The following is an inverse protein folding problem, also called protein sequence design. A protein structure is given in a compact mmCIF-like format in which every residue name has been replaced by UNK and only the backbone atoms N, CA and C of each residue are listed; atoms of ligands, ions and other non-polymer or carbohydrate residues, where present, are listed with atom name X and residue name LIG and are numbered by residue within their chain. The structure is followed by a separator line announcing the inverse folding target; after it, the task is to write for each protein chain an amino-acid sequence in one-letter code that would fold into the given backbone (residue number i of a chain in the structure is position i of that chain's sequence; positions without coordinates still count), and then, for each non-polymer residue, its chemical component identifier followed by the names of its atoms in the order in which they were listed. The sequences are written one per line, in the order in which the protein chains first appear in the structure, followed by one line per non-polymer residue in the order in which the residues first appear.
data_IF_415455199514
#
_entry.id   IF_415455199514
#
_cell.length_a   1.000
_cell.length_b   1.000
_cell.length_c   1.000
_cell.angle_alpha   90.00
_cell.angle_beta   90.00
_cell.angle_gamma   90.00
#
_symmetry.space_group_name_H-M   'P 1'
#
loop_
_entity.id
_entity.type
_entity.pdbx_description
1 polymer ?
#
# COMPACT_ATOMS: atom_id res chain seq x y z
N UNK A 1 19.48 15.58 4.09
CA UNK A 1 19.66 14.12 3.71
C UNK A 1 20.71 13.22 3.02
N UNK A 2 21.66 12.69 3.84
CA UNK A 2 22.79 11.70 2.61
C UNK A 2 21.55 11.17 1.80
N UNK A 3 22.18 10.72 0.45
CA UNK A 3 22.09 9.87 -0.66
C UNK A 3 21.71 8.67 -0.20
N UNK A 4 20.53 7.67 -0.43
CA UNK A 4 20.79 6.62 -0.09
C UNK A 4 21.42 5.59 -0.96
N UNK A 5 22.55 4.62 -0.25
CA UNK A 5 23.44 3.96 -0.62
C UNK A 5 22.38 2.53 -1.41
N UNK A 6 22.43 2.56 -2.47
CA UNK A 6 21.89 1.34 -3.70
C UNK A 6 22.44 0.64 -4.14
N UNK A 7 22.47 -0.80 -3.59
CA UNK A 7 23.11 -1.65 -3.72
C UNK A 7 22.31 -2.60 -4.86
N UNK A 8 22.93 -3.73 -5.73
CA UNK A 8 22.38 -4.39 -6.38
C UNK A 8 22.86 -5.64 -6.12
N UNK A 9 23.69 -6.27 -5.53
CA UNK A 9 24.21 -7.63 -4.53
C UNK A 9 24.55 -7.24 -3.40
N UNK A 10 24.86 -8.28 -3.10
CA UNK A 10 25.47 -8.81 -1.33
C UNK A 10 27.01 -7.92 -1.35
N UNK A 11 27.23 -6.64 -0.58
CA UNK A 11 28.28 -6.37 -0.65
C UNK A 11 28.21 -6.28 0.63
N UNK A 12 29.47 -6.25 1.33
CA UNK A 12 29.92 -5.36 2.91
C UNK A 12 29.27 -4.16 3.24
N UNK A 13 27.86 -4.30 4.23
CA UNK A 13 27.68 -3.28 4.68
C UNK A 13 28.35 -2.01 5.75
N UNK A 14 28.25 -0.89 5.25
CA UNK A 14 29.09 -0.15 6.64
C UNK A 14 29.33 -0.60 7.76
N UNK A 15 30.03 -0.71 8.57
CA UNK A 15 30.40 -0.89 9.45
C UNK A 15 28.91 -0.58 10.54
N UNK A 16 28.61 -1.31 11.87
CA UNK A 16 27.47 -1.04 12.40
C UNK A 16 26.35 -0.52 11.97
N UNK A 17 25.92 -1.24 10.50
CA UNK A 17 24.40 -1.87 10.18
C UNK A 17 24.06 -2.63 10.52
N UNK A 18 22.70 -2.79 10.79
CA UNK A 18 21.65 -3.37 11.32
C UNK A 18 20.07 -3.30 9.96
N UNK A 19 20.52 -4.89 9.27
CA UNK A 19 19.79 -5.31 8.12
C UNK A 19 18.42 -5.81 8.45
N UNK A 20 17.46 -4.99 8.18
CA UNK A 20 16.46 -5.68 7.72
C UNK A 20 15.63 -6.68 6.92
N UNK A 21 15.25 -7.77 6.46
CA UNK A 21 15.34 -8.55 5.53
C UNK A 21 13.63 -8.64 5.06
N UNK A 22 13.72 -8.74 4.24
CA UNK A 22 12.16 -9.22 3.45
C UNK A 22 11.94 -8.55 1.95
N UNK A 23 10.60 -9.16 2.14
CA UNK A 23 10.53 -8.63 0.32
C UNK A 23 9.52 -7.28 0.66
N UNK A 24 9.63 -6.06 1.59
CA UNK A 24 9.37 -5.17 1.57
C UNK A 24 8.26 -4.16 0.75
N UNK A 25 6.96 -5.60 0.16
CA UNK A 25 6.34 -4.50 -0.69
C UNK A 25 5.37 -3.56 0.13
N UNK A 26 5.13 -2.61 -0.60
CA UNK A 26 4.50 -1.35 -0.03
C UNK A 26 4.92 -0.13 0.96
N UNK A 27 5.93 -1.04 1.82
CA UNK A 27 6.92 -0.56 2.72
C UNK A 27 5.65 0.21 4.38
N UNK A 28 4.62 -1.10 4.52
CA UNK A 28 3.98 -0.34 5.49
C UNK A 28 3.86 -0.73 6.46
N UNK A 29 3.09 -0.34 7.84
CA UNK A 29 3.41 0.07 9.02
C UNK A 29 4.22 -1.29 9.73
N UNK A 30 3.91 -2.71 8.95
CA UNK A 30 4.51 -3.82 9.84
C UNK A 30 6.19 -4.06 9.65
N UNK A 31 6.60 -3.37 8.28
CA UNK A 31 7.90 -2.94 7.76
C UNK A 31 8.61 -1.94 8.26
N UNK A 32 7.90 -0.49 8.54
CA UNK A 32 8.34 0.53 9.24
C UNK A 32 8.71 0.04 10.86
N UNK A 33 8.11 -1.11 11.85
CA UNK A 33 8.15 -1.40 12.61
C UNK A 33 9.55 -2.21 12.90
N UNK A 34 9.96 -3.16 11.46
CA UNK A 34 11.80 -3.75 11.31
C UNK A 34 12.05 -2.26 11.23
N UNK A 35 11.93 -1.51 10.53
CA UNK A 35 12.71 -0.33 10.50
C UNK A 35 13.37 0.59 11.84
N UNK A 36 12.06 0.75 12.51
CA UNK A 36 12.12 1.45 14.01
C UNK A 36 13.32 0.47 14.57
N UNK A 37 12.89 -0.89 15.08
CA UNK A 37 13.90 -1.77 15.83
C UNK A 37 15.83 -1.72 15.23
N UNK A 38 15.69 -1.37 14.09
CA UNK A 38 16.82 -1.13 13.39
C UNK A 38 17.29 -0.19 13.98
N UNK A 39 16.97 1.38 13.78
CA UNK A 39 16.98 2.77 14.14
C UNK A 39 17.41 2.59 15.96
N UNK A 40 16.57 1.96 16.53
CA UNK A 40 16.75 1.59 18.08
C UNK A 40 18.19 1.15 18.10
N UNK A 41 19.08 0.76 17.63
CA UNK A 41 20.43 -0.15 17.78
C UNK A 41 21.31 1.28 17.62
N UNK A 42 20.69 2.38 17.17
CA UNK A 42 21.62 3.39 17.00
C UNK A 42 22.61 3.16 16.24
N UNK A 43 22.85 2.37 15.40
CA UNK A 43 23.42 2.63 13.82
C UNK A 43 22.92 2.63 12.76
N UNK A 44 23.84 2.49 11.69
CA UNK A 44 23.00 2.75 10.07
C UNK A 44 21.88 1.55 9.82
N UNK A 45 21.04 1.95 8.73
CA UNK A 45 19.73 0.97 8.81
C UNK A 45 20.05 0.21 7.32
N UNK A 46 19.73 -0.87 6.90
CA UNK A 46 19.65 -1.07 5.52
C UNK A 46 18.28 -2.07 5.39
N UNK A 47 17.95 -1.83 4.03
CA UNK A 47 16.78 -2.95 4.42
C UNK A 47 17.13 -3.61 3.02
N UNK A 48 17.47 -4.97 3.14
CA UNK A 48 17.53 -5.77 2.03
C UNK A 48 16.29 -6.20 1.82
N UNK A 49 15.87 -6.54 0.26
CA UNK A 49 14.87 -6.90 -0.67
C UNK A 49 15.37 -7.57 -1.78
N UNK A 50 14.68 -7.63 -2.92
CA UNK A 50 14.76 -8.53 -3.98
C UNK A 50 14.39 -7.74 -4.97
N UNK A 51 14.89 -8.00 -5.92
CA UNK A 51 14.47 -7.69 -7.56
C UNK A 51 14.95 -8.72 -8.82
N UNK A 52 14.55 -9.00 -9.55
CA UNK A 52 12.70 -8.47 -9.38
C UNK A 52 11.81 -9.41 -8.18
N UNK A 53 10.83 -8.26 -7.29
CA UNK A 53 10.08 -8.93 -6.48
C UNK A 53 9.49 -10.54 -6.92
N UNK A 54 10.11 -11.54 -5.58
CA UNK A 54 10.08 -13.36 -5.55
C UNK A 54 9.10 -13.62 -6.20
N UNK A 55 7.56 -13.29 -5.91
CA UNK A 55 6.51 -13.52 -6.51
C UNK A 55 6.39 -13.52 -7.95
N UNK A 56 7.40 -12.87 -8.67
CA UNK A 56 7.53 -12.29 -9.88
C UNK A 56 8.10 -13.33 -11.05
N UNK A 57 9.13 -14.28 -10.00
CA UNK A 57 9.61 -15.41 -10.39
C UNK A 57 9.37 -16.65 -9.40
N UNK A 58 8.96 -16.60 -8.92
CA UNK A 58 8.85 -17.95 -8.14
C UNK A 58 6.72 -18.55 -8.88
N UNK A 59 6.26 -17.31 -9.27
CA UNK A 59 4.61 -17.68 -9.81
C UNK A 59 4.27 -16.21 -10.70
N UNK A 60 4.69 -16.06 -12.14
CA UNK A 60 4.82 -14.92 -13.09
C UNK A 60 3.38 -14.76 -13.14
N UNK A 61 2.64 -15.87 -13.81
CA UNK A 61 1.37 -15.71 -14.14
C UNK A 61 -0.03 -15.12 -12.90
N UNK A 62 1.04 -15.51 -11.49
CA UNK A 62 -0.41 -14.57 -10.49
C UNK A 62 0.05 -14.02 -9.56
N UNK A 63 1.97 -13.35 -10.45
CA UNK A 63 2.33 -12.56 -9.15
C UNK A 63 1.44 -11.22 -9.53
N UNK A 64 1.04 -10.57 -8.09
CA UNK A 64 0.23 -9.75 -7.57
C UNK A 64 0.70 -8.21 -7.94
N UNK A 65 0.28 -7.27 -8.80
CA UNK A 65 0.66 -6.06 -8.69
C UNK A 65 0.99 -5.57 -7.63
N UNK A 66 2.38 -5.17 -7.95
CA UNK A 66 3.04 -4.41 -6.44
C UNK A 66 2.81 -3.37 -5.90
N UNK A 67 2.42 -2.73 -4.56
CA UNK A 67 2.26 -1.89 -3.94
C UNK A 67 2.88 -0.58 -4.18
N UNK A 68 3.95 -0.72 -4.70
CA UNK A 68 5.19 0.56 -4.78
C UNK A 68 6.08 -0.11 -6.03
N UNK A 69 6.15 0.63 -7.15
CA UNK A 69 6.95 0.76 -7.76
C UNK A 69 8.49 1.06 -7.34
N UNK A 70 9.57 0.73 -8.17
CA UNK A 70 11.03 0.78 -7.86
C UNK A 70 11.55 2.04 -7.47
N UNK A 71 11.42 3.31 -7.95
CA UNK A 71 11.38 4.54 -7.80
C UNK A 71 10.94 5.34 -6.54
N UNK A 72 9.52 4.45 -6.29
CA UNK A 72 8.66 5.05 -5.44
C UNK A 72 9.91 4.69 -3.71
N UNK A 73 9.59 3.12 -4.06
CA UNK A 73 10.37 2.41 -2.75
C UNK A 73 11.59 2.89 -2.58
N UNK A 74 12.42 3.65 -3.39
CA UNK A 74 14.04 4.38 -3.35
C UNK A 74 13.49 5.53 -2.32
N UNK A 75 12.67 6.55 -3.10
CA UNK A 75 12.38 7.68 -2.23
C UNK A 75 11.65 7.34 -0.84
N UNK A 76 10.81 6.68 -0.80
CA UNK A 76 10.27 6.43 0.10
C UNK A 76 11.23 5.13 1.70
N UNK A 77 12.13 4.52 0.97
CA UNK A 77 13.30 4.00 2.18
C UNK A 77 14.09 5.33 2.34
N UNK A 78 14.22 6.47 1.77
CA UNK A 78 15.17 7.34 2.50
C UNK A 78 14.11 7.87 3.34
N UNK A 79 12.95 8.09 3.17
CA UNK A 79 12.18 9.14 4.33
C UNK A 79 12.13 8.31 5.10
N UNK A 80 11.85 6.92 5.12
CA UNK A 80 11.97 6.28 6.44
C UNK A 80 13.57 6.06 7.33
N UNK A 81 14.29 6.67 6.68
CA UNK A 81 15.86 6.37 7.77
C UNK A 81 16.29 5.31 6.62
N UNK A 82 16.04 5.09 5.95
CA UNK A 82 16.82 4.08 5.26
C UNK A 82 18.59 4.65 5.00
N UNK A 83 19.23 4.22 5.19
CA UNK A 83 20.79 4.02 4.60
C UNK A 83 21.28 3.92 3.27
N UNK A 84 20.96 2.32 3.52
CA UNK A 84 21.42 1.67 1.95
C UNK A 84 20.06 0.48 1.89
N UNK A 85 19.96 0.65 0.63
CA UNK A 85 18.94 -0.26 -0.12
C UNK A 85 19.48 -1.81 -0.40
N UNK A 86 19.71 -2.54 -0.34
CA UNK A 86 20.38 -3.80 -0.98
C UNK A 86 19.12 -4.61 -2.06
N UNK A 87 19.04 -4.41 -3.08
CA UNK A 87 17.67 -5.04 -4.12
C UNK A 87 19.03 -6.76 -4.48
N UNK A 88 19.10 -7.55 -3.58
CA UNK A 88 19.27 -8.64 -4.20
C UNK A 88 18.84 -9.37 -5.19
N UNK A 89 19.77 -9.68 -6.00
CA UNK A 89 19.06 -10.30 -7.86
C UNK A 89 18.19 -11.41 -7.18
N UNK A 90 16.81 -11.51 -7.72
CA UNK A 90 16.28 -12.85 -7.36
C UNK A 90 16.06 -13.36 -8.52
N UNK A 91 16.82 -14.52 -8.75
CA UNK A 91 16.46 -15.08 -10.19
C UNK A 91 16.44 -16.67 -9.66
N UNK A 92 16.62 -17.70 -10.55
CA UNK A 92 15.99 -19.33 -10.82
C UNK A 92 17.30 -19.83 -9.33
N UNK A 93 18.20 -19.20 -9.61
CA UNK A 93 19.49 -19.44 -8.89
C UNK A 93 19.66 -19.46 -7.31
N UNK A 94 18.71 -18.31 -6.89
CA UNK A 94 18.34 -17.19 -5.62
C UNK A 94 17.20 -18.18 -5.33
N UNK A 95 16.10 -18.72 -6.21
CA UNK A 95 14.92 -19.15 -5.53
C UNK A 95 15.09 -20.89 -5.36
N UNK A 96 15.98 -21.52 -5.88
CA UNK A 96 16.41 -22.57 -5.34
C UNK A 96 17.71 -22.80 -4.66
N UNK A 97 18.21 -21.82 -3.78
CA UNK A 97 19.49 -21.66 -3.00
C UNK A 97 18.66 -22.02 -1.51
N UNK A 98 19.06 -22.58 -0.99
CA UNK A 98 18.87 -23.31 0.47
C UNK A 98 19.41 -22.37 1.38
N UNK A 99 18.44 -22.93 2.94
CA UNK A 99 18.33 -21.53 3.86
C UNK A 99 19.72 -21.09 4.28
N UNK A 100 20.55 -22.40 4.33
CA UNK A 100 21.77 -21.92 4.99
C UNK A 100 22.96 -21.46 4.28
N UNK A 101 23.04 -22.48 2.85
CA UNK A 101 23.56 -21.10 1.90
C UNK A 101 23.35 -19.55 1.38
N UNK A 102 22.09 -19.60 1.57
CA UNK A 102 21.71 -17.90 1.80
C UNK A 102 22.03 -17.78 2.85
N UNK A 103 22.15 -18.24 4.09
CA UNK A 103 22.97 -16.90 5.20
C UNK A 103 23.88 -16.97 5.06
N UNK A 104 25.04 -17.95 4.97
CA UNK A 104 26.37 -17.94 4.65
C UNK A 104 27.15 -16.74 3.90
N UNK A 105 26.50 -17.29 2.10
CA UNK A 105 26.75 -16.65 1.56
C UNK A 105 26.36 -14.84 1.56
N UNK A 106 25.08 -14.70 1.25
CA UNK A 106 24.00 -13.56 1.29
C UNK A 106 24.79 -12.52 2.56
N UNK A 107 24.27 -12.97 3.46
CA UNK A 107 24.36 -12.42 4.66
C UNK A 107 25.71 -12.75 5.07
N UNK A 108 26.58 -13.19 6.00
CA UNK A 108 27.72 -13.63 6.53
C UNK A 108 28.87 -13.51 5.48
N UNK A 109 29.19 -13.84 4.52
CA UNK A 109 30.00 -13.71 3.61
C UNK A 109 29.83 -11.91 2.71
N UNK A 110 28.67 -11.86 2.35
CA UNK A 110 28.62 -10.56 1.35
C UNK A 110 28.13 -9.66 2.41
N UNK A 111 27.24 -9.42 2.74
CA UNK A 111 26.25 -8.25 3.43
C UNK A 111 27.35 -7.80 4.99
N UNK A 112 27.65 -8.83 5.82
CA UNK A 112 28.38 -8.67 6.90
C UNK A 112 27.62 -7.44 8.05
N UNK A 113 26.24 -8.16 8.04
CA UNK A 113 25.62 -7.00 9.10
C UNK A 113 25.99 -7.22 10.67
N UNK A 114 26.18 -5.68 11.25
CA UNK A 114 25.88 -6.17 12.48
C UNK A 114 25.02 -6.70 13.02
N UNK A 115 23.84 -6.60 12.87
CA UNK A 115 22.70 -7.46 13.57
C UNK A 115 21.73 -7.58 12.33
N UNK A 116 20.26 -8.21 12.63
CA UNK A 116 19.96 -9.01 11.27
C UNK A 116 18.08 -8.44 12.19
N UNK A 117 17.58 -8.16 11.50
CA UNK A 117 16.22 -7.67 11.79
C UNK A 117 15.32 -8.27 10.95
N UNK A 118 14.20 -9.40 11.51
CA UNK A 118 13.17 -9.96 10.69
C UNK A 118 12.18 -10.13 11.29
N UNK A 119 10.72 -10.17 10.38
CA UNK A 119 9.54 -10.56 11.09
C UNK A 119 9.47 -11.78 12.06
N UNK A 120 8.70 -11.85 13.35
CA UNK A 120 8.31 -13.52 13.41
C UNK A 120 7.99 -14.37 12.92
N UNK A 121 7.18 -14.07 11.14
CA UNK A 121 7.23 -14.98 10.76
C UNK A 121 7.78 -15.33 9.05
N UNK A 122 8.90 -14.70 9.46
CA UNK A 122 10.09 -14.64 8.24
C UNK A 122 10.12 -15.71 7.82
N UNK A 123 10.62 -16.40 6.69
CA UNK A 123 10.54 -17.60 5.87
C UNK A 123 11.66 -17.04 4.67
N UNK A 124 12.21 -17.95 4.49
CA UNK A 124 13.86 -17.52 3.31
C UNK A 124 14.70 -19.03 2.94
N UNK A 125 15.02 -18.89 1.81
CA UNK A 125 15.65 -20.43 1.05
C UNK A 125 14.49 -20.80 0.18
N UNK A 126 15.24 -21.97 -0.30
CA UNK A 126 14.38 -22.54 -1.37
C UNK A 126 13.39 -23.54 -0.58
N UNK A 127 11.87 -23.38 -1.38
CA UNK A 127 10.09 -23.94 -0.79
C UNK A 127 10.37 -22.95 0.78
N UNK A 128 10.94 -21.94 1.01
CA UNK A 128 10.64 -21.17 2.62
C UNK A 128 10.56 -21.91 3.84
N UNK A 129 11.75 -23.36 3.37
CA UNK A 129 12.23 -24.37 4.35
C UNK A 129 13.03 -23.56 5.70
N UNK A 130 13.54 -22.43 5.39
CA UNK A 130 14.31 -21.43 6.25
C UNK A 130 13.37 -20.67 7.01
N UNK A 131 13.94 -20.25 8.60
CA UNK A 131 13.02 -20.00 9.39
C UNK A 131 13.80 -19.57 10.51
N UNK A 132 12.83 -18.63 10.98
CA UNK A 132 13.86 -17.57 12.46
C UNK A 132 14.87 -18.41 13.58
N UNK A 133 14.57 -19.67 13.71
CA UNK A 133 15.29 -20.78 14.37
C UNK A 133 16.51 -20.60 13.73
N UNK A 134 16.46 -21.15 12.42
CA UNK A 134 17.72 -21.50 11.45
C UNK A 134 18.44 -20.03 11.50
N UNK A 135 17.56 -19.16 11.29
CA UNK A 135 18.52 -18.00 11.24
C UNK A 135 19.11 -17.69 12.31
N UNK A 136 18.59 -17.70 13.47
CA UNK A 136 19.04 -17.49 14.78
C UNK A 136 20.32 -18.40 14.99
N UNK A 137 20.22 -19.77 14.86
CA UNK A 137 21.37 -20.59 15.06
C UNK A 137 22.38 -20.13 14.40
N UNK A 138 22.23 -19.94 13.13
CA UNK A 138 23.67 -19.56 12.17
C UNK A 138 23.98 -18.33 12.49
N UNK A 139 23.13 -17.30 12.66
CA UNK A 139 23.80 -15.78 13.00
C UNK A 139 24.65 -15.64 14.01
N UNK A 140 23.73 -17.38 15.35
CA UNK A 140 24.92 -17.09 17.07
C UNK A 140 26.30 -17.60 16.48
N UNK A 141 26.39 -18.80 15.73
CA UNK A 141 27.16 -19.19 15.58
C UNK A 141 28.66 -17.97 15.10
N UNK A 142 28.05 -16.99 14.12
CA UNK A 142 28.64 -16.00 13.89
C UNK A 142 29.22 -14.58 14.41
N UNK A 143 28.05 -14.87 15.32
CA UNK A 143 28.52 -13.29 16.56
C UNK A 143 27.50 -12.19 16.02
N UNK A 144 26.46 -12.56 14.85
CA UNK A 144 25.36 -11.19 14.29
C UNK A 144 24.27 -11.69 15.73
N UNK A 145 23.98 -10.37 15.88
CA UNK A 145 22.76 -10.36 16.77
C UNK A 145 21.42 -10.50 15.85
N UNK A 146 20.35 -11.18 15.68
CA UNK A 146 19.17 -11.31 15.71
C UNK A 146 18.28 -10.69 16.21
N UNK A 147 16.98 -9.74 16.05
CA UNK A 147 16.20 -9.49 16.43
C UNK A 147 14.78 -10.02 15.85
N UNK A 148 13.99 -9.81 16.18
CA UNK A 148 12.93 -10.99 15.87
C UNK A 148 11.79 -9.88 16.63
N UNK A 149 10.95 -9.12 14.94
CA UNK A 149 9.89 -7.90 15.32
C UNK A 149 8.89 -8.93 15.63
N UNK A 150 7.35 -8.91 16.53
CA UNK A 150 6.36 -9.44 16.23
C UNK A 150 5.41 -8.74 15.30
N UNK A 151 4.65 -9.62 14.47
CA UNK A 151 3.31 -8.78 13.65
C UNK A 151 2.86 -7.79 14.23
N UNK A 152 2.13 -6.56 13.85
CA UNK A 152 1.80 -4.74 13.88
C UNK A 152 0.12 -5.65 13.72
N UNK A 153 -0.57 -5.51 14.63
CA UNK A 153 -2.08 -5.64 14.44
C UNK A 153 -2.77 -5.09 13.47
N UNK A 154 -3.41 -5.29 12.37
CA UNK A 154 -4.45 -4.30 11.95
C UNK A 154 -5.29 -4.14 12.82
N UNK A 155 -5.38 -2.64 12.88
CA UNK A 155 -6.73 -1.61 13.40
C UNK A 155 -8.35 -2.82 12.70
N UNK A 156 -8.94 -1.85 13.16
CA UNK A 156 -10.43 -2.97 13.25
C UNK A 156 -10.84 -2.63 11.73
N UNK A 157 -11.46 -3.04 10.35
CA UNK A 157 -12.03 -2.59 9.33
C UNK A 157 -13.55 -2.11 9.61
N UNK A 158 -13.81 -0.81 10.16
CA UNK A 158 -14.73 -0.29 10.70
C UNK A 158 -15.94 -0.34 9.42
N UNK A 159 -15.55 -0.20 8.31
CA UNK A 159 -16.19 -0.23 7.09
C UNK A 159 -16.52 -1.41 6.45
N UNK A 160 -15.84 -2.36 6.80
CA UNK A 160 -16.81 -3.50 6.84
C UNK A 160 -17.98 -4.20 7.76
N UNK A 161 -19.12 -3.51 7.78
CA UNK A 161 -20.17 -3.25 8.77
C UNK A 161 -20.41 -5.21 8.74
N UNK A 162 -21.29 -5.44 10.15
CA UNK A 162 -21.77 -6.65 10.09
C UNK A 162 -22.16 -7.26 8.78
N UNK A 163 -21.98 -8.08 8.12
CA UNK A 163 -22.90 -8.73 7.32
C UNK A 163 -24.48 -8.64 7.63
N UNK A 164 -25.24 -7.72 7.13
CA UNK A 164 -26.87 -7.64 6.96
C UNK A 164 -27.12 -8.79 7.21
N UNK A 165 -28.01 -9.66 8.83
CA UNK A 165 -28.93 -10.40 9.07
C UNK A 165 -29.93 -9.22 9.07
N UNK A 166 -30.25 -9.14 7.85
CA UNK A 166 -31.97 -8.35 8.16
C UNK A 166 -32.60 -9.81 8.62
N UNK A 167 -32.85 -9.99 9.62
CA UNK A 167 -34.22 -10.45 9.89
C UNK A 167 -35.03 -9.62 10.88
N UNK A 168 -36.25 -9.81 9.78
CA UNK A 168 -37.47 -8.56 9.70
C UNK A 168 -38.34 -8.89 11.55
N UNK A 169 -38.12 -7.50 12.41
CA UNK A 169 -38.69 -7.81 13.59
C UNK A 169 -39.68 -6.99 13.53
N UNK A 170 -40.52 -7.67 13.57
CA UNK A 170 -42.48 -7.37 13.93
C UNK A 170 -42.59 -6.72 15.33
N UNK A 171 -43.26 -5.73 15.14
CA UNK A 171 -43.33 -5.12 16.29
C UNK A 171 -44.66 -6.28 17.45
N UNK A 172 -43.82 -6.00 19.02
CA UNK A 172 -44.40 -6.84 19.60
C UNK A 172 -43.84 -5.85 21.19
N UNK A 173 -45.13 -5.50 21.50
CA UNK A 173 -45.61 -4.78 22.90
C UNK A 173 -45.69 -5.38 24.07
N UNK A 174 -44.55 -5.34 24.84
CA UNK A 174 -44.48 -6.36 26.05
C UNK A 174 -43.90 -5.56 27.09
N UNK A 175 -43.88 -4.32 27.80
CA UNK A 175 -43.53 -4.45 29.04
C UNK A 175 -42.22 -4.28 30.05
N UNK A 176 -41.84 -3.53 29.83
CA UNK A 176 -40.82 -2.92 31.37
C UNK A 176 -40.89 -4.26 32.38
N UNK A 177 -40.02 -5.20 32.83
CA UNK A 177 -39.87 -5.51 33.88
C UNK A 177 -38.19 -5.69 34.33
N UNK A 178 -38.06 -5.79 35.78
CA UNK A 178 -36.33 -5.89 35.74
C UNK A 178 -35.88 -7.39 35.58
N UNK A 179 -36.22 -8.00 34.95
CA UNK A 179 -35.95 -9.14 35.07
C UNK A 179 -35.66 -8.78 33.36
N UNK A 180 -35.84 -8.43 32.56
CA UNK A 180 -35.48 -7.64 30.86
C UNK A 180 -33.75 -7.64 31.00
N UNK A 181 -33.74 -6.40 32.13
CA UNK A 181 -32.46 -5.55 31.98
C UNK A 181 -31.80 -6.30 32.72
N UNK A 182 -31.59 -7.36 33.27
CA UNK A 182 -31.24 -8.74 33.65
C UNK A 182 -30.44 -9.33 32.42
N UNK A 183 -31.53 -9.95 31.65
CA UNK A 183 -31.06 -10.54 30.47
C UNK A 183 -30.53 -10.05 29.19
N UNK A 184 -30.82 -8.74 29.35
CA UNK A 184 -30.57 -7.77 28.31
C UNK A 184 -28.68 -7.74 28.93
N UNK A 185 -28.48 -7.46 29.38
CA UNK A 185 -27.35 -7.13 30.56
C UNK A 185 -26.18 -8.19 30.63
N UNK A 186 -26.90 -9.80 30.48
CA UNK A 186 -26.25 -10.97 30.00
C UNK A 186 -26.10 -11.13 28.92
N UNK A 187 -27.01 -10.91 27.73
CA UNK A 187 -26.78 -11.07 26.35
C UNK A 187 -25.94 -10.25 26.20
N UNK A 188 -25.84 -8.87 26.51
CA UNK A 188 -24.37 -7.60 26.21
C UNK A 188 -23.46 -7.99 26.29
N UNK A 189 -23.16 -8.64 27.90
CA UNK A 189 -22.01 -9.43 28.31
C UNK A 189 -21.48 -10.44 27.88
N UNK A 190 -22.58 -11.35 26.79
CA UNK A 190 -22.40 -12.67 26.40
C UNK A 190 -21.66 -12.64 24.67
N UNK A 191 -22.33 -11.22 24.26
CA UNK A 191 -22.63 -10.89 22.80
C UNK A 191 -21.29 -10.46 22.59
N UNK A 192 -20.55 -9.39 24.04
CA UNK A 192 -19.41 -8.66 24.62
C UNK A 192 -18.07 -9.62 24.45
N UNK A 193 -18.01 -10.58 25.11
CA UNK A 193 -17.47 -11.86 25.15
C UNK A 193 -17.37 -12.78 23.74
N UNK A 194 -18.35 -12.73 22.67
CA UNK A 194 -18.26 -13.49 21.65
C UNK A 194 -17.82 -12.94 20.76
N UNK A 195 -17.83 -11.43 20.93
CA UNK A 195 -16.90 -10.37 20.06
C UNK A 195 -15.15 -10.55 20.34
N UNK A 196 -14.45 -11.10 21.53
CA UNK A 196 -13.31 -11.37 21.94
C UNK A 196 -12.32 -12.18 21.45
N UNK A 197 -12.81 -13.20 20.66
CA UNK A 197 -12.08 -14.29 19.65
C UNK A 197 -11.72 -14.11 17.76
N UNK A 198 -11.83 -12.88 17.64
CA UNK A 198 -11.48 -12.38 16.41
C UNK A 198 -9.65 -12.70 16.29
N UNK A 199 -9.13 -13.41 16.04
CA UNK A 199 -7.45 -13.34 15.70
C UNK A 199 -7.40 -11.72 14.77
N UNK A 200 -6.72 -10.75 15.81
CA UNK A 200 -6.88 -9.34 14.82
C UNK A 200 -5.46 -9.78 13.99
N UNK A 201 -6.55 -9.86 12.88
CA UNK A 201 -5.52 -9.42 11.42
C UNK A 201 -4.25 -8.84 11.61
N UNK A 202 -2.96 -9.08 11.26
CA UNK A 202 -1.72 -8.58 11.12
C UNK A 202 -2.21 -7.80 9.93
N UNK A 203 -1.24 -6.47 10.25
CA UNK A 203 -0.54 -5.91 9.01
C UNK A 203 -0.18 -6.48 8.05
N UNK A 204 -0.38 -6.74 6.35
CA UNK A 204 0.68 -7.48 5.55
C UNK A 204 0.39 -6.93 3.95
N UNK A 205 1.18 -6.88 3.52
CA UNK A 205 1.05 -6.82 1.85
C UNK A 205 -0.18 -6.98 1.63
N UNK A 206 -0.25 -8.60 1.49
CA UNK A 206 -1.64 -8.82 1.28
C UNK A 206 -3.04 -8.17 1.80
N UNK A 207 -3.32 -8.08 3.05
CA UNK A 207 -4.38 -7.36 3.33
C UNK A 207 -4.32 -5.70 2.95
N UNK A 208 -3.65 -5.45 2.58
CA UNK A 208 -3.45 -3.83 2.25
C UNK A 208 -4.09 -3.73 0.45
N UNK A 209 -3.54 -5.24 -0.49
CA UNK A 209 -4.26 -5.53 -1.16
C UNK A 209 -5.70 -5.61 -1.45
N UNK A 210 -6.08 -6.56 -0.33
CA UNK A 210 -7.57 -6.64 -0.29
C UNK A 210 -8.55 -5.41 0.08
N UNK A 211 -8.20 -4.38 1.14
CA UNK A 211 -9.05 -2.96 1.25
C UNK A 211 -8.88 -2.60 -0.30
N UNK A 212 -7.74 -2.41 -0.74
CA UNK A 212 -7.35 -1.87 -2.05
C UNK A 212 -8.07 -2.52 -3.27
N UNK A 213 -8.67 -3.40 -3.39
CA UNK A 213 -9.29 -4.38 -4.18
C UNK A 213 -11.00 -4.28 -4.07
N UNK A 214 -11.51 -4.08 -2.76
CA UNK A 214 -12.51 -3.62 -2.43
C UNK A 214 -13.18 -1.95 -2.43
N UNK A 215 -11.86 -1.14 -2.43
CA UNK A 215 -11.90 0.28 -2.63
C UNK A 215 -11.95 1.18 -1.52
N UNK A 216 -11.55 0.16 -0.50
CA UNK A 216 -11.11 1.43 0.96
C UNK A 216 -10.06 2.03 0.84
N UNK A 217 -9.27 2.72 0.43
CA UNK A 217 -8.43 3.54 0.32
C UNK A 217 -7.91 4.11 1.48
N UNK A 218 -8.72 4.43 2.83
CA UNK A 218 -8.90 5.04 3.61
C UNK A 218 -8.34 3.92 4.53
N UNK A 219 -8.98 2.62 4.75
CA UNK A 219 -8.53 1.94 5.54
C UNK A 219 -6.87 1.42 4.95
N UNK A 220 -6.68 1.15 3.53
CA UNK A 220 -5.11 0.98 3.11
C UNK A 220 -4.33 2.10 3.85
N UNK A 221 -4.90 3.08 3.83
CA UNK A 221 -3.52 4.70 4.34
C UNK A 221 -3.52 4.22 5.74
N UNK A 222 -4.32 3.41 6.37
CA UNK A 222 -3.83 3.03 7.99
C UNK A 222 -3.26 2.10 7.98
N UNK A 223 -3.16 0.71 7.34
CA UNK A 223 -2.49 0.03 7.39
C UNK A 223 -0.48 0.27 6.32
N UNK A 224 -0.49 1.01 5.94
CA UNK A 224 0.11 1.19 4.95
C UNK A 224 1.15 2.70 5.88
N UNK A 225 0.16 3.61 6.52
CA UNK A 225 0.50 4.74 7.25
C UNK A 225 0.79 5.57 6.80
N UNK A 226 0.39 5.87 5.76
CA UNK A 226 0.25 7.14 4.25
C UNK A 226 -0.70 6.30 3.43
N UNK A 227 -1.43 7.68 2.29
CA UNK A 227 -2.42 7.31 1.21
C UNK A 227 -1.87 6.24 0.48
N UNK A 228 -2.63 5.57 0.27
CA UNK A 228 -2.01 4.93 -1.57
C UNK A 228 -1.51 5.64 -2.42
N UNK A 229 -0.41 5.66 -3.27
CA UNK A 229 -0.02 6.50 -4.18
C UNK A 229 0.22 5.72 -5.45
N UNK A 230 -0.17 6.05 -6.36
CA UNK A 230 0.75 5.84 -7.78
C UNK A 230 1.08 6.59 -8.64
N UNK A 231 1.84 6.33 -9.32
CA UNK A 231 2.87 7.38 -10.43
C UNK A 231 2.58 7.15 -12.07
N UNK A 232 2.21 8.13 -12.52
CA UNK A 232 1.87 8.11 -14.22
C UNK A 232 1.80 8.90 -15.07
N UNK A 233 2.44 8.29 -16.05
CA UNK A 233 2.81 9.94 -17.15
C UNK A 233 1.41 10.82 -17.64
N UNK A 234 1.66 11.13 -17.84
CA UNK A 234 0.49 12.42 -18.33
C UNK A 234 0.42 12.22 -19.70
N UNK A 235 -0.74 11.43 -20.43
CA UNK A 235 -0.82 11.37 -21.91
C UNK A 235 -2.14 11.88 -22.60
N UNK A 236 -1.94 12.05 -23.83
CA UNK A 236 -3.55 12.29 -24.55
C UNK A 236 -4.40 11.62 -24.51
N UNK A 237 -5.05 11.84 -23.86
CA UNK A 237 -7.20 11.45 -23.96
C UNK A 237 -7.89 12.13 -24.73
N UNK A 238 -9.15 11.56 -24.38
CA UNK A 238 -10.31 12.17 -25.46
C UNK A 238 -10.76 13.47 -25.10
N UNK A 239 -10.20 14.34 -24.47
CA UNK A 239 -10.48 15.90 -24.24
C UNK A 239 -11.84 16.23 -23.92
N UNK A 240 -12.23 15.18 -23.64
CA UNK A 240 -13.92 15.36 -23.90
C UNK A 240 -14.57 16.19 -22.29
N UNK A 241 -13.69 16.23 -21.23
CA UNK A 241 -14.12 16.73 -19.89
C UNK A 241 -14.01 18.43 -20.27
N UNK A 242 -12.85 18.76 -21.18
CA UNK A 242 -12.43 20.37 -21.31
C UNK A 242 -13.68 20.92 -22.23
N UNK A 243 -14.95 20.27 -22.61
CA UNK A 243 -15.63 21.09 -23.52
C UNK A 243 -16.97 21.13 -22.33
N UNK A 244 -16.75 20.68 -21.11
CA UNK A 244 -17.79 20.65 -20.14
C UNK A 244 -17.56 21.60 -18.95
N UNK A 245 -16.09 22.14 -19.59
CA UNK A 245 -15.18 22.97 -17.69
C UNK A 245 -14.39 22.00 -17.41
N UNK A 246 -13.98 21.23 -17.20
CA UNK A 246 -13.68 19.98 -16.46
C UNK A 246 -12.47 19.38 -16.97
N UNK A 247 -11.18 20.38 -17.48
CA UNK A 247 -10.03 19.45 -17.77
C UNK A 247 -9.53 18.71 -17.21
N UNK A 248 -9.02 16.98 -17.94
CA UNK A 248 -9.03 16.00 -16.90
C UNK A 248 -7.26 15.63 -17.89
N UNK A 249 -6.80 15.24 -16.63
CA UNK A 249 -4.80 14.72 -16.96
C UNK A 249 -5.45 12.93 -17.09
N UNK A 250 -5.10 12.35 -18.14
CA UNK A 250 -5.11 10.81 -18.36
C UNK A 250 -4.07 10.28 -17.71
N UNK A 251 -3.90 9.45 -17.20
CA UNK A 251 -2.78 8.72 -16.78
C UNK A 251 -2.43 7.45 -16.75
N UNK A 252 -1.31 7.65 -17.38
CA UNK A 252 -0.51 5.54 -17.56
C UNK A 252 0.67 5.12 -16.79
N UNK A 253 -0.53 4.75 -16.13
CA UNK A 253 0.55 4.20 -14.51
C UNK A 253 1.27 2.90 -14.59
N UNK A 254 1.14 1.79 -16.00
CA UNK A 254 1.78 0.77 -16.09
C UNK A 254 1.52 -0.76 -15.19
N UNK A 255 2.03 -1.02 -14.31
CA UNK A 255 2.16 -2.33 -13.14
C UNK A 255 1.58 -1.82 -12.23
N UNK A 256 1.19 -0.26 -11.99
CA UNK A 256 0.86 -0.08 -10.41
C UNK A 256 -0.37 -0.61 -10.24
N UNK A 257 -0.51 -1.47 -9.09
CA UNK A 257 -1.80 -2.13 -8.27
C UNK A 257 -2.75 -0.67 -8.13
N UNK A 258 -3.91 -0.41 -8.97
CA UNK A 258 -4.93 0.48 -9.24
C UNK A 258 -5.82 0.06 -7.95
N UNK A 259 -6.30 0.90 -7.54
CA UNK A 259 -8.15 0.23 -6.43
C UNK A 259 -8.97 -0.01 -7.10
N UNK A 260 -10.20 -0.55 -6.58
CA UNK A 260 -11.21 -1.05 -7.11
C UNK A 260 -11.79 0.25 -8.28
N UNK A 261 -12.46 0.06 -9.36
CA UNK A 261 -13.03 1.21 -10.33
C UNK A 261 -13.95 1.76 -9.41
N UNK A 262 -14.12 3.10 -9.71
CA UNK A 262 -14.86 4.14 -8.83
C UNK A 262 -14.07 5.89 -9.19
N UNK A 263 -15.01 7.02 -8.12
CA UNK A 263 -14.67 8.32 -8.02
C UNK A 263 -13.36 8.37 -7.13
N UNK A 264 -12.95 9.28 -6.82
CA UNK A 264 -11.87 9.08 -5.72
C UNK A 264 -11.94 10.50 -5.68
N UNK A 265 -11.64 10.97 -4.01
CA UNK A 265 -10.86 12.44 -3.78
C UNK A 265 -9.63 12.01 -3.81
N UNK A 266 -8.33 12.60 -4.33
CA UNK A 266 -7.08 12.29 -4.55
C UNK A 266 -6.40 13.72 -4.15
N UNK A 267 -4.75 13.44 -4.03
CA UNK A 267 -3.94 14.50 -4.28
C UNK A 267 -3.02 14.57 -5.49
N UNK A 268 -2.88 15.71 -6.10
CA UNK A 268 -1.49 15.20 -7.16
C UNK A 268 -0.58 16.12 -7.00
N UNK A 269 0.48 15.80 -7.28
CA UNK A 269 1.50 16.33 -7.12
C UNK A 269 2.91 15.84 -8.22
N UNK A 270 3.56 16.72 -8.84
CA UNK A 270 4.78 16.47 -9.25
C UNK A 270 5.30 15.19 -9.11
N UNK A 271 6.11 14.06 -9.39
CA UNK A 271 6.90 13.25 -9.13
C UNK A 271 8.31 14.24 -9.43
N UNK A 272 8.71 14.77 -10.11
CA UNK A 272 10.04 16.02 -10.07
C UNK A 272 9.24 17.13 -9.71
N UNK A 273 9.43 17.79 -8.44
CA UNK A 273 8.92 19.02 -8.05
C UNK A 273 9.90 20.19 -9.11
N UNK A 274 11.04 19.62 -9.57
CA UNK A 274 11.77 20.61 -10.41
C UNK A 274 11.16 20.47 -12.02
N UNK A 275 10.37 19.29 -12.26
CA UNK A 275 10.30 19.47 -13.58
C UNK A 275 8.77 20.07 -13.89
N UNK A 276 7.68 20.31 -12.38
CA UNK A 276 6.66 21.21 -12.83
C UNK A 276 6.64 21.57 -11.63
N UNK A 277 7.11 22.61 -11.13
CA UNK A 277 6.98 23.44 -9.80
C UNK A 277 5.82 23.74 -9.55
N UNK A 278 4.74 24.31 -10.21
CA UNK A 278 3.45 24.75 -9.87
C UNK A 278 2.61 23.51 -9.74
N UNK A 279 3.08 21.99 -9.52
CA UNK A 279 2.60 20.85 -8.58
C UNK A 279 3.90 20.71 -7.70
N UNK A 280 4.67 20.89 -7.21
CA UNK A 280 5.60 20.58 -6.32
C UNK A 280 5.10 20.08 -5.26
N UNK A 281 4.06 20.99 -4.93
CA UNK A 281 3.37 20.72 -3.41
C UNK A 281 1.99 19.67 -3.95
N UNK A 282 1.32 19.04 -3.00
CA UNK A 282 0.23 18.30 -3.39
C UNK A 282 -1.09 19.04 -3.48
N UNK A 283 -1.52 18.76 -4.58
CA UNK A 283 -3.23 19.50 -4.89
C UNK A 283 -4.41 18.52 -4.93
N UNK A 284 -5.23 18.95 -4.47
CA UNK A 284 -6.58 18.53 -4.15
C UNK A 284 -7.23 18.25 -5.79
N UNK A 285 -7.87 16.64 -5.58
CA UNK A 285 -7.98 16.75 -7.17
C UNK A 285 -9.87 15.93 -7.18
N UNK A 286 -10.28 15.70 -7.87
CA UNK A 286 -11.28 14.41 -8.55
C UNK A 286 -10.54 13.64 -9.32
N UNK A 287 -10.38 12.35 -9.10
CA UNK A 287 -9.93 11.28 -10.12
C UNK A 287 -11.20 10.28 -10.27
N UNK A 288 -10.81 10.02 -11.70
CA UNK A 288 -11.87 9.02 -12.18
C UNK A 288 -11.02 7.37 -12.72
N UNK A 289 -11.70 6.66 -12.25
CA UNK A 289 -10.44 5.21 -12.52
C UNK A 289 -11.73 4.05 -13.04
N UNK A 290 -11.11 4.20 -14.08
CA UNK A 290 -12.45 3.39 -15.24
C UNK A 290 -12.16 2.46 -15.71
N UNK A 291 -12.48 1.55 -16.72
CA UNK A 291 -12.61 1.02 -18.37
C UNK A 291 -12.88 1.50 -19.17
N UNK A 292 -11.90 1.85 -19.90
CA UNK A 292 -11.70 2.51 -21.88
C UNK A 292 -12.86 1.90 -22.18
N UNK A 293 -14.01 2.94 -22.39
CA UNK A 293 -15.12 2.28 -23.45
C UNK A 293 -14.84 2.14 -24.84
N UNK A 294 -13.58 2.63 -25.23
CA UNK A 294 -13.36 1.98 -26.72
C UNK A 294 -13.23 0.68 -27.04
N UNK A 295 -12.96 0.04 -26.12
CA UNK A 295 -12.59 -1.37 -25.93
C UNK A 295 -13.72 -2.51 -25.37
N UNK A 296 -13.97 -3.16 -26.66
CA UNK A 296 -15.53 -3.83 -25.89
C UNK A 296 -14.90 -5.52 -25.91
N UNK A 297 -15.12 -6.01 -24.73
CA UNK A 297 -14.51 -7.24 -23.92
C UNK A 297 -14.29 -7.06 -23.12
N UNK A 298 -14.41 -8.16 -21.54
CA UNK A 298 -13.11 -8.22 -20.73
C UNK A 298 -11.61 -8.35 -20.50
N UNK A 299 -11.60 -7.40 -19.72
CA UNK A 299 -10.10 -6.83 -19.90
C UNK A 299 -9.61 -5.91 -20.61
N UNK A 300 -10.74 -4.80 -20.37
CA UNK A 300 -10.69 -3.23 -21.33
C UNK A 300 -9.47 -2.62 -20.31
N UNK A 301 -8.35 -2.00 -20.65
CA UNK A 301 -7.35 -1.14 -19.69
C UNK A 301 -8.12 -0.42 -19.26
N UNK A 302 -7.60 -0.02 -18.00
CA UNK A 302 -7.93 0.89 -16.65
C UNK A 302 -7.20 2.18 -16.98
N UNK A 303 -8.53 3.27 -17.02
CA UNK A 303 -8.58 4.74 -17.23
C UNK A 303 -7.96 5.47 -16.24
N UNK A 304 -7.48 5.92 -15.94
CA UNK A 304 -7.00 7.10 -14.54
C UNK A 304 -7.55 8.53 -15.25
N UNK A 305 -8.32 9.08 -14.44
CA UNK A 305 -8.06 10.49 -15.42
C UNK A 305 -8.33 11.46 -13.78
N UNK A 306 -7.43 12.65 -13.56
CA UNK A 306 -7.79 13.38 -12.96
C UNK A 306 -8.00 14.84 -13.09
N UNK A 307 -8.83 15.39 -12.31
CA UNK A 307 -9.39 16.95 -12.62
C UNK A 307 -8.77 17.69 -11.13
N UNK A 308 -8.01 18.70 -11.09
CA UNK A 308 -7.13 19.10 -10.38
C UNK A 308 -7.99 20.48 -9.84
N UNK A 309 -8.21 20.63 -8.74
CA UNK A 309 -9.29 21.75 -7.74
C UNK A 309 -8.70 22.66 -8.75
N UNK A 310 -9.72 23.91 -8.83
CA UNK A 310 -9.46 25.52 -8.48
C UNK A 310 -7.97 25.84 -9.54
N UNK A 311 -7.57 24.75 -10.25
CA UNK A 311 -6.37 25.27 -11.58
C UNK A 311 -6.94 24.20 -12.81
N UNK A 312 -6.68 24.85 -13.60
CA UNK A 312 -6.44 24.45 -15.17
C UNK A 312 -4.71 24.30 -15.16
N UNK A 313 -4.71 23.23 -15.67
CA UNK A 313 -3.13 22.98 -15.55
C UNK A 313 -2.92 22.66 -17.14
N UNK A 314 -3.84 22.60 -18.01
CA UNK A 314 -3.66 22.59 -19.64
C UNK A 314 -2.84 21.48 -19.74
N UNK A 315 -2.07 21.86 -21.39
CA UNK A 315 -1.66 21.07 -22.00
C UNK A 315 0.21 20.64 -21.58
N UNK A 316 0.69 21.55 -20.43
CA UNK A 316 1.87 21.62 -20.36
C UNK A 316 1.79 20.35 -18.89
N UNK A 317 0.95 19.49 -19.03
CA UNK A 317 1.14 18.85 -18.09
C UNK A 317 1.67 16.95 -18.71
N UNK A 318 1.34 17.05 -20.20
CA UNK A 318 2.09 15.95 -20.91
C UNK A 318 3.50 15.72 -21.07
N UNK A 319 3.64 14.19 -20.85
CA UNK A 319 4.96 13.68 -20.71
C UNK A 319 5.25 13.64 -19.17
N UNK A 320 4.64 14.48 -18.69
CA UNK A 320 5.46 14.51 -17.20
C UNK A 320 5.21 13.48 -16.29
N UNK A 321 5.46 13.12 -15.12
CA UNK A 321 5.11 12.18 -14.41
C UNK A 321 4.83 13.10 -13.31
N UNK A 322 3.04 12.24 -12.99
CA UNK A 322 2.60 12.76 -11.94
C UNK A 322 2.44 11.44 -10.36
N UNK A 323 2.36 11.76 -9.29
CA UNK A 323 2.44 11.07 -7.99
C UNK A 323 0.73 11.51 -8.00
N UNK A 324 -0.55 10.27 -7.44
CA UNK A 324 -1.75 10.25 -7.00
C UNK A 324 -1.77 9.95 -6.10
N UNK A 325 -2.05 10.53 -4.97
CA UNK A 325 -2.08 9.90 -3.87
C UNK A 325 -4.28 9.68 -3.42
N UNK A 326 -4.45 8.51 -3.11
CA UNK A 326 -5.80 8.15 -2.81
C UNK A 326 -6.07 8.57 -1.74
N UNK A 327 -6.78 9.62 -1.05
CA UNK A 327 -7.76 9.82 0.00
C UNK A 327 -8.97 9.32 0.79
N UNK A 328 -9.68 8.95 -0.27
CA UNK A 328 -11.22 8.49 -0.10
C UNK A 328 -11.76 8.08 -1.54
N UNK A 329 -12.91 7.03 -1.24
CA UNK A 329 -13.04 7.02 -2.46
C UNK A 329 -14.73 7.31 -2.12
N UNK A 330 -15.41 7.84 -3.11
CA UNK A 330 -16.73 8.49 -3.43
C UNK A 330 -17.87 8.10 -3.64
N UNK A 331 -17.69 6.94 -4.92
CA UNK A 331 -18.87 6.01 -5.48
C UNK A 331 -18.18 5.17 -6.55
N UNK A 332 -19.13 4.35 -7.25
CA UNK A 332 -18.99 3.56 -8.15
C UNK A 332 -18.94 4.29 -9.21
N UNK A 333 -18.36 3.72 -10.12
CA UNK A 333 -18.67 4.81 -11.64
C UNK A 333 -20.27 4.55 -11.96
N UNK A 334 -20.54 5.92 -13.09
CA UNK A 334 -22.12 5.09 -13.54
C UNK A 334 -22.66 6.11 -14.74
N UNK A 335 -22.90 5.63 -15.76
CA UNK A 335 -23.21 6.06 -16.68
C UNK A 335 -24.96 7.20 -16.65
N UNK A 336 -24.65 8.35 -17.39
CA UNK A 336 -25.38 9.07 -17.70
C UNK A 336 -25.78 9.35 -18.73
N UNK A 337 -27.15 9.67 -19.38
CA UNK A 337 -28.20 9.44 -20.96
C UNK A 337 -28.16 11.18 -20.78
N UNK A 338 -27.64 12.37 -19.97
CA UNK A 338 -27.95 13.77 -20.56
C UNK A 338 -26.47 14.42 -20.31
N UNK A 339 -25.83 15.55 -20.64
CA UNK A 339 -24.45 16.14 -20.64
C UNK A 339 -24.76 16.86 -19.21
N UNK A 340 -26.28 17.50 -18.60
CA UNK A 340 -26.56 17.99 -17.66
C UNK A 340 -26.57 17.41 -16.47
N UNK A 341 -26.76 16.19 -16.28
CA UNK A 341 -27.10 15.27 -15.09
C UNK A 341 -25.37 14.61 -15.27
N UNK A 342 -24.39 14.27 -16.04
CA UNK A 342 -23.37 14.18 -15.91
C UNK A 342 -22.44 15.56 -15.29
N UNK A 343 -22.87 16.66 -15.56
CA UNK A 343 -22.11 18.02 -15.38
C UNK A 343 -22.69 17.95 -13.68
N UNK A 344 -23.92 17.63 -13.50
CA UNK A 344 -24.51 18.36 -12.18
C UNK A 344 -23.64 16.76 -11.11
N UNK A 345 -23.38 15.74 -11.44
CA UNK A 345 -22.71 15.02 -10.48
C UNK A 345 -21.56 15.27 -10.64
N UNK A 346 -20.94 15.69 -11.29
CA UNK A 346 -19.64 15.96 -11.23
C UNK A 346 -19.00 17.08 -10.25
N UNK A 347 -20.00 18.40 -10.48
CA UNK A 347 -20.10 19.02 -9.11
C UNK A 347 -20.51 18.39 -8.32
N UNK A 348 -21.23 17.35 -7.78
CA UNK A 348 -21.47 17.05 -6.34
C UNK A 348 -20.57 16.37 -5.70
N UNK A 349 -19.28 15.48 -6.85
CA UNK A 349 -18.77 14.78 -6.59
C UNK A 349 -17.12 15.46 -5.94
N UNK A 350 -16.65 16.95 -6.67
CA UNK A 350 -15.86 17.71 -6.24
C UNK A 350 -16.27 18.42 -5.01
N UNK A 351 -17.67 18.31 -4.83
CA UNK A 351 -17.78 19.35 -3.18
C UNK A 351 -18.29 18.23 -2.10
N UNK A 352 -17.93 16.54 -2.88
CA UNK A 352 -17.56 15.96 -1.52
C UNK A 352 -16.36 15.64 -1.60
N UNK A 353 -15.71 15.34 -2.65
CA UNK A 353 -14.23 15.45 -2.55
C UNK A 353 -13.16 16.17 -1.66
N UNK A 354 -13.62 17.69 -1.53
CA UNK A 354 -13.47 18.61 -0.64
C UNK A 354 -13.32 18.36 0.82
N UNK A 355 -14.96 18.07 1.02
CA UNK A 355 -15.29 17.55 2.72
C UNK A 355 -14.03 16.77 2.79
N UNK A 356 -13.90 15.31 1.94
CA UNK A 356 -13.13 14.31 2.25
C UNK A 356 -11.72 14.76 2.71
N UNK A 357 -11.27 15.48 1.62
CA UNK A 357 -9.44 16.26 1.74
C UNK A 357 -9.50 16.87 2.86
N UNK A 358 -10.78 18.04 3.27
CA UNK A 358 -10.22 18.95 4.42
C UNK A 358 -10.26 18.19 5.44
N UNK A 359 -11.17 16.85 5.55
CA UNK A 359 -10.34 16.08 7.02
C UNK A 359 -9.54 15.04 7.19
N UNK A 360 -8.88 14.84 6.08
CA UNK A 360 -7.25 14.49 6.02
C UNK A 360 -6.16 15.24 5.84
N UNK A 361 -5.73 16.22 6.19
CA UNK A 361 -5.20 17.25 5.50
C UNK A 361 -3.67 16.88 5.16
#
# INVERSE_FOLDING_TARGET
MPALDIRRQATPLPEGTAACLGAFDGLHRGHQALLAQARALGGRVALVTFEPHPQRVLAPDRAPPLLLGAAQRERLAATLGVDTLVLLPFDAAMAQMDARTFVRTQLLEGLRPAAVIVGADFRFGAQRLGDVALLGDALAAAGVTLHVVPPVPAPPDVAAGPASANATEHDNPIRNNQIGNQISNQISNQVSNQVSNQVSKKISSSTIRDALARGEVGYAAQLLGRPHAVVGEVVHGAKRGRTIGIPTANLRCGDALLPRPGIYAVRVSAWDPAALPELAAPHDAVASLGTNPTFTGTGAPLVLEAHVLDRDLGERLYGHMLQLEFVARLRDEQRYTTVEALVAQIHDDIAHARRELARTP
#
